data_IF_753213237528
#
_entry.id   IF_753213237528
#
_cell.length_a   1.000
_cell.length_b   1.000
_cell.length_c   1.000
_cell.angle_alpha   90.00
_cell.angle_beta   90.00
_cell.angle_gamma   90.00
#
_symmetry.space_group_name_H-M   'P 1'
#
loop_
_entity.id
_entity.type
_entity.pdbx_description
1 polymer ?
#
# COMPACT_ATOMS: atom_id res chain seq x y z
N UNK A 1 2.85 1.69 -2.43
CA UNK A 1 3.72 2.59 -1.28
C UNK A 1 2.40 3.15 -0.38
N UNK A 2 1.59 4.00 -1.48
CA UNK A 2 0.29 4.61 -0.74
C UNK A 2 -0.24 3.97 0.52
N UNK A 3 -0.68 2.53 0.36
CA UNK A 3 -0.83 1.58 1.50
C UNK A 3 -0.27 1.50 3.05
N UNK A 4 1.22 1.17 2.89
CA UNK A 4 1.70 1.33 3.62
C UNK A 4 1.98 2.89 4.34
N UNK A 5 2.26 3.90 3.50
CA UNK A 5 2.14 5.01 4.25
C UNK A 5 0.75 5.25 5.06
N UNK A 6 -0.44 5.35 4.25
CA UNK A 6 -1.49 5.41 5.30
C UNK A 6 -1.48 4.37 6.50
N UNK A 7 -1.10 3.54 6.57
CA UNK A 7 -1.17 2.82 7.33
C UNK A 7 0.16 3.18 8.76
N UNK A 8 1.15 3.72 8.43
CA UNK A 8 1.79 4.88 9.39
C UNK A 8 1.55 5.81 9.82
N UNK A 9 0.35 6.57 9.08
CA UNK A 9 -0.26 7.39 10.14
C UNK A 9 0.02 8.78 9.30
N UNK A 10 0.79 8.91 8.23
CA UNK A 10 0.39 9.81 6.92
C UNK A 10 -1.03 10.49 6.71
N UNK A 11 -0.77 11.41 6.71
CA UNK A 11 -2.22 12.57 6.53
C UNK A 11 -2.29 12.60 5.23
N UNK A 12 -1.61 13.24 4.95
CA UNK A 12 -1.38 14.07 3.43
C UNK A 12 -0.53 13.32 2.05
N UNK A 13 -0.70 12.49 1.18
CA UNK A 13 -0.08 12.47 -0.10
C UNK A 13 -0.06 13.32 -0.95
N UNK A 14 1.44 13.48 -1.65
CA UNK A 14 1.42 13.84 -2.58
C UNK A 14 2.09 13.37 -4.02
N UNK A 15 1.89 13.33 -4.81
CA UNK A 15 2.44 12.75 -6.10
C UNK A 15 2.02 13.39 -7.22
N UNK A 16 2.17 12.88 -8.56
CA UNK A 16 1.75 13.45 -10.03
C UNK A 16 0.52 12.88 -9.90
N UNK A 17 -0.45 13.90 -11.12
CA UNK A 17 -1.43 14.23 -11.33
C UNK A 17 -2.11 12.33 -11.81
N UNK A 18 -1.16 11.49 -12.91
CA UNK A 18 -1.50 10.65 -13.40
C UNK A 18 -1.68 9.63 -12.27
N UNK A 19 -1.09 9.63 -11.40
CA UNK A 19 -1.00 8.50 -9.91
C UNK A 19 -1.95 8.51 -9.14
N UNK A 20 -2.97 9.50 -9.47
CA UNK A 20 -4.07 9.48 -8.05
C UNK A 20 -5.18 8.56 -8.38
N UNK A 21 -5.19 8.49 -9.98
CA UNK A 21 -6.68 7.03 -10.08
C UNK A 21 -6.48 5.74 -9.35
N UNK A 22 -4.90 5.15 -9.89
CA UNK A 22 -4.35 4.48 -8.66
C UNK A 22 -4.36 3.87 -7.79
N UNK A 23 -3.23 5.18 -7.00
CA UNK A 23 -3.54 5.49 -5.59
C UNK A 23 -4.99 5.66 -4.50
N UNK A 24 -5.78 6.34 -5.37
CA UNK A 24 -7.26 6.32 -5.15
C UNK A 24 -8.47 4.93 -4.83
N UNK A 25 -7.94 4.53 -5.93
CA UNK A 25 -8.27 2.98 -6.16
C UNK A 25 -7.81 2.01 -4.93
N UNK A 26 -6.52 1.85 -5.02
CA UNK A 26 -6.13 1.50 -3.64
C UNK A 26 -6.41 1.27 -2.44
N UNK A 27 -6.45 2.83 -2.41
CA UNK A 27 -6.61 3.60 -0.92
C UNK A 27 -8.16 2.60 -0.90
N UNK A 28 -8.91 3.11 -1.81
CA UNK A 28 -10.73 2.41 -1.61
C UNK A 28 -10.95 0.94 -1.27
N UNK A 29 -10.09 0.42 -1.42
CA UNK A 29 -10.64 -0.73 -1.72
C UNK A 29 -9.88 -1.75 -0.11
N UNK A 30 -8.88 -0.91 0.76
CA UNK A 30 -8.43 -0.92 1.81
C UNK A 30 -9.35 -0.39 2.80
N UNK A 31 -9.56 -0.98 4.28
CA UNK A 31 -9.87 -0.07 5.76
C UNK A 31 -8.09 -0.07 6.02
N UNK A 32 -8.44 1.27 7.10
CA UNK A 32 -7.11 1.69 7.82
C UNK A 32 -6.43 0.51 8.43
N UNK A 33 -7.04 -0.56 9.24
CA UNK A 33 -6.36 -1.93 9.73
C UNK A 33 -6.00 -2.40 9.06
N UNK A 34 -6.32 -2.44 7.70
CA UNK A 34 -5.85 -3.19 6.73
C UNK A 34 -4.34 -2.62 5.98
N UNK A 35 -4.48 -1.28 6.17
CA UNK A 35 -3.15 -0.48 6.13
C UNK A 35 -2.04 -0.41 7.17
N UNK A 36 -2.68 -0.76 8.04
CA UNK A 36 -1.68 -0.65 9.37
C UNK A 36 -0.94 -2.12 9.29
N UNK A 37 -1.76 -3.12 8.72
CA UNK A 37 -1.20 -4.33 9.25
C UNK A 37 -0.15 -4.59 8.01
N UNK A 38 -0.37 -3.72 6.71
CA UNK A 38 0.53 -3.32 5.42
C UNK A 38 1.67 -2.84 6.07
N UNK A 39 1.52 -1.84 6.84
CA UNK A 39 2.55 -1.02 7.46
C UNK A 39 3.62 -1.72 8.18
N UNK A 40 2.87 -2.90 9.38
CA UNK A 40 3.84 -3.14 10.22
C UNK A 40 4.30 -4.45 9.34
N UNK A 41 4.31 -5.24 8.41
CA UNK A 41 4.88 -6.16 7.69
C UNK A 41 5.91 -5.11 6.89
N UNK A 42 5.71 -3.82 6.22
CA UNK A 42 6.67 -3.39 6.06
C UNK A 42 7.89 -3.15 6.58
N UNK A 43 7.59 -2.74 7.95
CA UNK A 43 8.50 -2.31 9.16
C UNK A 43 9.26 -3.83 9.35
N UNK A 44 9.02 -4.71 9.59
CA UNK A 44 9.01 -5.65 9.95
C UNK A 44 10.22 -6.97 9.15
N UNK A 45 9.93 -6.43 8.06
CA UNK A 45 11.33 -7.01 7.03
C UNK A 45 12.91 -6.51 6.98
N UNK A 46 13.48 -7.82 6.60
CA UNK A 46 15.03 -7.73 6.85
C UNK A 46 15.22 -6.67 5.68
N UNK A 47 14.70 -6.84 4.61
CA UNK A 47 15.56 -6.31 3.67
C UNK A 47 14.54 -5.05 2.83
N UNK A 48 14.38 -4.30 1.57
CA UNK A 48 13.63 -3.69 0.65
C UNK A 48 12.49 -4.61 0.26
N UNK A 49 13.59 -5.94 -0.63
CA UNK A 49 12.27 -6.84 -1.37
C UNK A 49 11.45 -7.46 -0.64
N UNK A 50 12.20 -7.99 0.63
CA UNK A 50 10.78 -8.32 1.55
C UNK A 50 9.83 -7.50 1.77
N UNK A 51 10.33 -6.23 2.12
CA UNK A 51 8.98 -5.15 2.64
C UNK A 51 7.83 -5.41 1.07
N UNK A 52 8.40 -4.80 0.06
CA UNK A 52 7.58 -5.10 -1.31
C UNK A 52 6.83 -6.16 -1.40
N UNK A 53 7.20 -7.55 -1.09
CA UNK A 53 6.67 -8.58 -0.79
C UNK A 53 5.90 -8.85 -0.46
N UNK A 54 5.99 -8.44 1.34
CA UNK A 54 5.25 -8.53 2.24
C UNK A 54 3.92 -7.38 1.78
N UNK A 55 3.99 -6.00 1.72
CA UNK A 55 2.89 -5.37 1.04
C UNK A 55 2.61 -5.79 -0.11
N UNK A 56 2.67 -6.43 -0.71
CA UNK A 56 2.31 -7.37 -1.98
C UNK A 56 1.32 -8.12 -1.74
N UNK A 57 1.72 -9.43 -0.80
CA UNK A 57 1.19 -10.25 0.06
C UNK A 57 -0.30 -9.83 0.79
N UNK A 58 -0.18 -8.77 1.56
CA UNK A 58 -1.17 -7.96 1.98
C UNK A 58 -2.27 -6.91 1.10
N UNK A 59 -1.99 -6.97 0.44
CA UNK A 59 -2.72 -6.04 -0.82
C UNK A 59 -3.53 -6.76 -1.36
N UNK A 60 -5.15 -6.11 -1.44
CA UNK A 60 -6.40 -6.81 -2.08
C UNK A 60 -5.91 -7.26 -3.46
N UNK A 61 -6.36 -8.68 -4.00
CA UNK A 61 -6.24 -9.23 -5.09
C UNK A 61 -6.52 -9.03 -6.26
N UNK A 62 -7.34 -7.60 -6.51
CA UNK A 62 -7.80 -7.48 -7.59
C UNK A 62 -6.97 -6.08 -7.26
N UNK A 63 -6.97 -4.90 -6.77
CA UNK A 63 -5.42 -4.32 -6.75
C UNK A 63 -4.22 -4.50 -7.30
N UNK A 64 -3.80 -5.61 -6.67
CA UNK A 64 -2.70 -6.85 -7.40
C UNK A 64 -2.54 -6.50 -8.78
N UNK A 65 -3.99 -6.96 -9.04
CA UNK A 65 -4.35 -7.98 -11.01
C UNK A 65 -4.55 -6.44 -11.90
N UNK A 66 -5.07 -5.36 -11.08
CA UNK A 66 -5.74 -4.22 -11.67
C UNK A 66 -4.72 -3.21 -12.25
N UNK A 67 -3.82 -3.46 -11.51
CA UNK A 67 -2.70 -2.26 -11.12
C UNK A 67 -1.22 -2.69 -11.82
N UNK A 68 -1.03 -4.22 -11.92
CA UNK A 68 0.28 -4.43 -12.30
C UNK A 68 1.07 -4.89 -11.35
N UNK A 69 0.99 -4.86 -10.06
CA UNK A 69 1.42 -4.70 -9.16
C UNK A 69 2.62 -6.36 -8.39
#
# INVERSE_FOLDING_TARGET
MALALTGMGVTSLSMSAPALPAVRHALRHHSLARCESIAEAVLSAQSADEARMAARDLTDAEVVTRLGL
#
